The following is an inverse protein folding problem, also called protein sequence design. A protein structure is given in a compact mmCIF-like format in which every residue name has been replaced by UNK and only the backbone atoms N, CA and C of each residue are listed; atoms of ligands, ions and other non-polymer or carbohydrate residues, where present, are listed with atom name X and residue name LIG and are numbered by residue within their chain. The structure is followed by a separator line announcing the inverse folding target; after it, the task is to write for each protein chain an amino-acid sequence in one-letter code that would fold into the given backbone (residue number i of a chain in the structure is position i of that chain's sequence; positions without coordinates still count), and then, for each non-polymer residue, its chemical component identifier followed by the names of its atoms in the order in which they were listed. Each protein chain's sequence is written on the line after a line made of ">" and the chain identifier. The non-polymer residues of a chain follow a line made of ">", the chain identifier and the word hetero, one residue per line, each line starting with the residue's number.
data_IF_549710810884
#
_entry.id   IF_549710810884
#
_cell.length_a   1.000
_cell.length_b   1.000
_cell.length_c   1.000
_cell.angle_alpha   90.00
_cell.angle_beta   90.00
_cell.angle_gamma   90.00
#
_symmetry.space_group_name_H-M   'P 1'
#
loop_
_entity.id
_entity.type
_entity.pdbx_description
1 polymer ?
#
# COMPACT_ATOMS: atom_id res chain seq x y z
N UNK A 1 -12.26 2.31 25.38
CA UNK A 1 -12.16 2.32 24.48
C UNK A 1 -11.17 1.85 24.09
N UNK A 2 -11.16 1.58 22.48
CA UNK A 2 -10.33 0.61 21.57
C UNK A 2 -9.65 2.05 20.95
N UNK A 3 -8.12 2.24 20.88
CA UNK A 3 -7.22 3.25 20.69
C UNK A 3 -7.15 2.78 18.92
N UNK A 4 -7.25 4.17 18.01
CA UNK A 4 -7.09 3.69 16.46
C UNK A 4 -5.82 3.10 16.48
N UNK A 5 -5.49 2.31 15.56
CA UNK A 5 -4.79 1.31 14.79
C UNK A 5 -4.02 1.82 13.21
N UNK A 6 -4.96 2.11 12.64
CA UNK A 6 -5.13 2.63 10.83
C UNK A 6 -5.96 3.81 11.08
N UNK A 7 -5.84 4.25 9.66
CA UNK A 7 -6.65 5.12 9.06
C UNK A 7 -6.71 5.51 7.30
N UNK A 8 -7.39 5.24 6.82
CA UNK A 8 -8.00 5.98 4.93
C UNK A 8 -6.75 6.51 4.85
N UNK A 9 -6.16 5.92 3.29
CA UNK A 9 -5.14 6.88 3.26
C UNK A 9 -5.73 7.81 2.34
N UNK A 10 -7.17 7.81 2.08
CA UNK A 10 -7.70 8.95 1.02
C UNK A 10 -8.67 10.21 2.12
N UNK A 11 -9.45 9.49 2.83
CA UNK A 11 -10.44 9.73 3.47
C UNK A 11 -9.82 9.71 4.65
N UNK A 12 -9.08 9.91 5.65
CA UNK A 12 -8.56 9.69 7.19
C UNK A 12 -9.36 8.95 7.58
N UNK A 13 -9.73 9.47 9.00
CA UNK A 13 -10.69 8.47 10.01
C UNK A 13 -10.15 7.23 10.73
N UNK A 14 -10.92 7.39 11.93
CA UNK A 14 -9.92 6.42 12.83
C UNK A 14 -10.46 4.86 12.93
N UNK A 15 -9.65 3.97 12.29
CA UNK A 15 -9.76 2.57 12.43
C UNK A 15 -9.31 1.61 13.23
N UNK A 16 -9.85 0.92 13.98
CA UNK A 16 -8.98 -0.18 14.71
C UNK A 16 -8.88 -1.72 14.12
N UNK A 17 -7.78 -1.89 13.43
CA UNK A 17 -8.06 -3.84 12.83
C UNK A 17 -7.74 -4.05 14.43
N UNK A 18 -8.86 -5.11 14.32
CA UNK A 18 -9.31 -6.00 15.21
C UNK A 18 -8.85 -7.48 15.38
N UNK A 19 -8.49 -8.53 14.13
CA UNK A 19 -8.49 -9.47 13.51
C UNK A 19 -7.86 -9.80 12.38
N UNK A 20 -7.39 -10.70 12.03
CA UNK A 20 -7.30 -11.29 10.72
C UNK A 20 -7.10 -12.87 10.64
N UNK A 21 -7.90 -13.28 9.69
CA UNK A 21 -8.14 -15.11 9.32
C UNK A 21 -8.66 -15.02 7.86
N UNK A 22 -8.04 -16.19 7.69
CA UNK A 22 -8.03 -16.97 6.44
C UNK A 22 -9.72 -16.96 6.10
N UNK A 23 -10.14 -16.98 4.92
CA UNK A 23 -11.90 -16.94 4.48
C UNK A 23 -11.71 -18.23 4.41
N UNK A 24 -13.15 -18.60 4.20
CA UNK A 24 -14.21 -19.96 3.85
C UNK A 24 -14.77 -19.78 3.15
N UNK A 25 -15.10 -21.27 2.30
CA UNK A 25 -16.10 -21.47 1.58
C UNK A 25 -16.02 -20.75 0.19
N UNK A 26 -16.89 -19.45 -0.35
CA UNK A 26 -16.68 -18.57 -1.77
C UNK A 26 -15.50 -17.85 -1.22
N UNK A 27 -15.00 -17.41 -0.32
CA UNK A 27 -13.41 -16.54 0.26
C UNK A 27 -12.44 -17.58 0.36
N UNK A 28 -12.08 -18.92 0.03
CA UNK A 28 -11.56 -19.58 0.79
C UNK A 28 -10.47 -19.26 -0.30
N UNK A 29 -8.99 -19.36 0.21
CA UNK A 29 -7.48 -18.83 -0.07
C UNK A 29 -7.41 -17.18 -0.34
N UNK A 30 -8.16 -16.30 0.34
CA UNK A 30 -7.96 -15.23 0.60
C UNK A 30 -7.87 -14.54 1.78
N UNK A 31 -7.02 -13.73 2.41
CA UNK A 31 -6.75 -13.36 4.16
C UNK A 31 -7.93 -12.56 4.32
N UNK A 32 -9.02 -12.24 5.12
CA UNK A 32 -9.75 -11.35 5.64
C UNK A 32 -9.11 -10.96 6.64
N UNK A 33 -9.56 -9.21 7.06
CA UNK A 33 -9.39 -8.65 8.15
C UNK A 33 -10.39 -7.63 8.75
N UNK A 34 -11.01 -7.95 9.89
CA UNK A 34 -12.11 -7.49 10.54
C UNK A 34 -11.45 -6.36 11.45
N UNK A 35 -12.13 -5.27 11.08
CA UNK A 35 -11.91 -4.01 11.43
C UNK A 35 -12.95 -3.39 12.05
N UNK A 36 -12.71 -2.05 12.67
CA UNK A 36 -14.14 -1.24 13.22
C UNK A 36 -13.59 0.20 12.88
N UNK A 37 -14.67 1.28 12.70
CA UNK A 37 -14.77 2.79 12.24
C UNK A 37 -15.14 3.06 13.77
N UNK A 38 -13.94 3.66 14.37
CA UNK A 38 -13.95 3.90 15.69
C UNK A 38 -15.35 4.94 15.80
N UNK A 39 -15.21 5.65 15.04
CA UNK A 39 -15.83 7.02 14.78
C UNK A 39 -17.87 6.41 14.67
N UNK A 40 -17.62 5.32 14.14
CA UNK A 40 -19.32 4.81 14.12
C UNK A 40 -19.40 3.96 15.13
N UNK A 41 -18.54 3.25 15.54
CA UNK A 41 -18.68 2.18 16.57
C UNK A 41 -19.18 0.53 15.96
N UNK A 42 -19.04 0.58 14.42
CA UNK A 42 -19.55 -0.04 13.56
C UNK A 42 -18.08 -1.29 12.92
N UNK A 43 -18.14 -2.50 13.17
CA UNK A 43 -16.94 -3.59 12.83
C UNK A 43 -17.84 -3.84 11.33
N UNK A 44 -16.67 -4.14 10.88
CA UNK A 44 -16.65 -4.62 9.42
C UNK A 44 -15.81 -5.63 8.86
N UNK A 45 -15.75 -6.24 7.58
CA UNK A 45 -14.70 -6.94 7.64
C UNK A 45 -14.60 -6.81 5.75
N UNK A 46 -13.29 -7.33 5.24
CA UNK A 46 -12.90 -6.85 3.82
C UNK A 46 -11.56 -7.91 4.14
N UNK A 47 -11.38 -7.80 2.46
CA UNK A 47 -9.86 -8.65 2.29
C UNK A 47 -9.27 -7.76 2.49
N UNK A 48 -7.57 -8.61 3.14
CA UNK A 48 -6.66 -8.08 3.43
C UNK A 48 -5.77 -7.53 2.36
N UNK A 49 -6.38 -7.43 0.84
CA UNK A 49 -5.79 -6.88 -0.17
C UNK A 49 -6.50 -5.44 -0.53
N UNK A 50 -7.31 -5.46 -0.02
CA UNK A 50 -8.43 -3.98 -0.43
C UNK A 50 -8.13 -3.48 1.23
N UNK A 51 -7.87 -4.04 2.61
CA UNK A 51 -7.27 -3.44 3.46
C UNK A 51 -5.85 -2.59 3.57
N UNK A 52 -4.75 -3.39 2.63
CA UNK A 52 -3.64 -3.03 2.28
C UNK A 52 -2.84 -2.05 1.66
N UNK A 53 -4.60 -1.65 0.73
CA UNK A 53 -4.44 -0.93 -0.50
C UNK A 53 -5.31 0.39 0.41
N UNK A 54 -6.10 0.95 0.87
CA UNK A 54 -7.32 1.76 1.40
C UNK A 54 -6.45 2.45 2.22
N UNK A 55 -6.29 1.34 3.42
CA UNK A 55 -5.87 1.97 4.87
C UNK A 55 -4.20 1.87 5.00
N UNK A 56 -3.77 2.30 6.04
CA UNK A 56 -2.30 2.40 6.59
C UNK A 56 -2.27 2.77 8.18
N UNK A 57 -1.28 2.07 8.66
CA UNK A 57 -1.04 2.30 9.94
C UNK A 57 -0.66 3.38 10.48
N UNK A 58 -1.06 3.75 11.64
CA UNK A 58 -0.90 5.38 12.10
C UNK A 58 0.22 5.43 12.56
N UNK A 59 1.34 6.32 11.82
CA UNK A 59 2.59 6.53 12.20
C UNK A 59 2.11 7.64 13.80
N UNK A 60 4.08 7.34 14.55
CA UNK A 60 3.82 8.34 15.67
C UNK A 60 3.86 9.69 15.35
N UNK A 61 4.61 10.46 14.51
CA UNK A 61 4.06 11.45 13.43
C UNK A 61 2.52 12.26 13.14
N UNK A 62 1.67 11.19 12.58
CA UNK A 62 0.48 11.35 12.06
C UNK A 62 -0.20 12.28 13.00
N UNK A 63 -0.94 13.21 12.43
CA UNK A 63 -1.28 14.19 13.64
C UNK A 63 -2.85 13.49 14.10
N UNK A 64 -3.44 13.74 15.54
CA UNK A 64 -3.88 12.84 16.16
C UNK A 64 -5.14 13.59 15.77
N UNK A 65 -5.36 14.39 15.72
CA UNK A 65 -6.60 15.06 14.98
C UNK A 65 -7.01 14.36 13.62
N UNK A 66 -6.36 15.03 12.81
CA UNK A 66 -6.60 14.44 11.07
C UNK A 66 -6.33 13.14 10.88
N UNK A 67 -5.68 12.09 11.51
CA UNK A 67 -5.20 10.81 11.59
C UNK A 67 -3.90 10.94 10.24
N UNK A 68 -2.89 11.88 9.90
CA UNK A 68 -2.84 12.32 8.62
C UNK A 68 -3.28 12.65 7.59
N UNK A 69 -4.87 12.65 7.48
CA UNK A 69 -5.15 13.20 6.24
C UNK A 69 -4.82 14.51 6.05
N UNK A 70 -4.34 15.33 6.56
CA UNK A 70 -4.29 16.86 6.33
C UNK A 70 -5.44 17.96 6.46
N UNK A 71 -6.13 17.14 6.40
CA UNK A 71 -8.07 17.91 6.46
C UNK A 71 -8.52 17.46 7.76
N UNK A 72 -9.41 18.42 7.53
CA UNK A 72 -10.70 17.97 8.77
C UNK A 72 -11.49 16.87 8.16
N UNK A 73 -11.32 15.80 8.70
CA UNK A 73 -12.61 14.34 8.07
C UNK A 73 -13.58 14.36 9.56
N UNK A 74 -13.17 15.67 10.82
CA UNK A 74 -14.68 15.50 11.84
C UNK A 74 -15.65 16.24 11.01
N UNK A 75 -15.60 16.77 10.29
CA UNK A 75 -16.59 17.91 9.45
C UNK A 75 -16.79 16.83 8.10
N UNK A 76 -15.94 16.36 7.49
CA UNK A 76 -15.98 15.85 6.17
C UNK A 76 -15.58 16.87 5.01
N UNK A 77 -14.97 18.22 5.40
CA UNK A 77 -15.07 19.15 4.51
C UNK A 77 -13.00 18.81 4.00
N UNK A 78 -13.12 18.24 3.36
CA UNK A 78 -11.92 18.52 2.46
C UNK A 78 -11.25 19.83 1.73
N UNK A 79 -12.12 20.85 1.94
CA UNK A 79 -11.30 21.76 1.32
C UNK A 79 -10.77 22.74 2.85
N UNK A 80 -10.51 21.96 3.58
CA UNK A 80 -10.36 22.92 5.53
C UNK A 80 -9.26 22.02 5.70
N UNK A 81 -8.39 22.80 5.91
CA UNK A 81 -7.28 22.31 6.27
C UNK A 81 -7.43 21.90 7.63
N UNK A 82 -6.89 20.94 8.17
CA UNK A 82 -6.50 20.40 9.68
C UNK A 82 -6.28 21.81 10.65
N UNK A 83 -6.45 22.37 11.96
CA UNK A 83 -6.29 23.39 12.56
C UNK A 83 -5.03 22.79 13.10
N UNK A 84 -5.32 21.44 13.67
CA UNK A 84 -4.04 21.40 14.60
C UNK A 84 -3.01 20.52 13.77
N UNK A 85 -2.48 20.34 12.59
CA UNK A 85 -1.58 20.30 12.00
C UNK A 85 -1.61 21.42 10.75
N UNK A 86 -2.24 22.27 11.15
CA UNK A 86 -2.37 23.74 9.44
C UNK A 86 -1.93 22.59 8.00
N UNK A 87 -2.96 21.45 8.21
CA UNK A 87 -2.65 20.97 6.96
C UNK A 87 -1.60 20.12 6.62
N UNK A 88 -0.76 20.04 7.31
CA UNK A 88 0.64 19.05 7.06
C UNK A 88 -0.05 17.45 7.12
N UNK A 89 -1.13 17.33 7.92
CA UNK A 89 -1.37 15.82 8.44
C UNK A 89 -0.28 15.57 9.12
N UNK A 90 0.84 15.95 9.08
CA UNK A 90 1.91 15.68 10.33
C UNK A 90 2.02 16.45 11.80
N UNK A 91 2.46 15.82 12.58
CA UNK A 91 3.13 16.84 13.71
C UNK A 91 4.86 16.52 14.29
N UNK A 92 4.98 16.77 15.23
CA UNK A 92 6.38 16.46 15.29
C UNK A 92 7.13 14.95 15.94
N UNK A 93 8.04 14.05 15.69
CA UNK A 93 8.69 13.18 15.99
C UNK A 93 8.00 12.32 17.26
N UNK A 94 7.58 13.56 17.93
CA UNK A 94 7.49 12.74 19.53
C UNK A 94 5.58 12.93 19.55
N UNK A 95 5.37 13.11 18.28
CA UNK A 95 3.68 12.67 18.35
C UNK A 95 2.78 13.80 18.67
N UNK A 96 3.34 15.27 18.91
CA UNK A 96 2.75 16.61 19.92
C UNK A 96 2.13 17.36 18.52
N UNK A 97 1.51 17.72 18.76
CA UNK A 97 1.12 18.96 17.91
C UNK A 97 2.07 19.96 17.49
N UNK A 98 2.18 21.33 16.42
CA UNK A 98 2.59 22.16 16.81
C UNK A 98 2.19 22.90 17.41
N UNK A 99 3.25 23.97 18.27
CA UNK A 99 2.77 24.64 19.71
C UNK A 99 2.30 26.14 18.80
N UNK A 100 3.12 26.59 18.37
CA UNK A 100 3.40 27.77 17.05
C UNK A 100 3.42 27.47 15.31
N UNK A 101 2.98 28.82 15.06
CA UNK A 101 3.32 28.36 13.31
C UNK A 101 4.78 28.28 12.82
N UNK A 102 5.64 28.60 13.56
CA UNK A 102 6.99 28.80 13.53
C UNK A 102 7.49 27.18 13.20
N UNK A 103 6.78 26.30 14.16
CA UNK A 103 7.66 24.99 14.48
C UNK A 103 7.34 24.13 12.84
N UNK A 104 6.20 24.87 12.08
CA UNK A 104 5.99 24.36 10.84
C UNK A 104 6.95 23.76 9.98
N UNK A 105 7.93 25.01 9.87
CA UNK A 105 9.20 24.61 9.05
C UNK A 105 10.05 23.65 9.80
N UNK A 106 10.11 23.84 11.13
CA UNK A 106 10.21 22.57 11.26
C UNK A 106 10.47 21.42 10.96
N UNK A 107 9.08 21.21 11.09
CA UNK A 107 8.34 19.30 10.84
C UNK A 107 8.28 19.66 9.76
N UNK A 108 8.16 20.35 8.91
CA UNK A 108 7.85 20.48 7.21
C UNK A 108 9.62 19.72 6.87
N UNK A 109 10.32 20.53 7.30
CA UNK A 109 12.47 20.03 7.19
C UNK A 109 12.07 18.54 7.45
N UNK A 110 11.64 18.20 9.23
CA UNK A 110 12.12 16.89 9.62
C UNK A 110 11.41 15.83 8.65
N UNK A 111 10.63 15.84 7.77
CA UNK A 111 9.61 15.04 6.74
C UNK A 111 10.13 14.97 5.27
N UNK A 112 10.71 16.23 5.25
CA UNK A 112 11.82 16.28 3.90
C UNK A 112 12.90 15.92 4.16
N UNK A 113 13.53 16.00 5.34
CA UNK A 113 15.03 15.11 5.60
C UNK A 113 14.60 13.15 5.11
N UNK A 114 13.45 12.73 6.27
CA UNK A 114 12.97 11.72 6.20
C UNK A 114 12.89 10.96 4.75
N UNK A 115 12.20 12.21 3.89
CA UNK A 115 11.86 11.34 2.75
C UNK A 115 13.22 11.39 1.56
N UNK A 116 14.43 12.69 2.28
CA UNK A 116 15.14 12.03 0.95
C UNK A 116 15.94 11.13 1.33
N UNK A 117 16.46 10.64 2.93
CA UNK A 117 16.72 8.97 3.15
C UNK A 117 16.08 8.05 2.98
N UNK A 118 14.90 8.17 2.61
CA UNK A 118 14.21 6.93 2.32
C UNK A 118 14.33 6.76 0.98
N UNK A 119 14.15 8.00 -0.42
CA UNK A 119 14.76 8.30 -1.64
C UNK A 119 16.13 7.57 -1.73
N UNK A 120 17.06 7.91 -0.74
CA UNK A 120 18.22 7.72 -1.64
C UNK A 120 18.72 5.96 -0.72
N UNK A 121 17.67 5.45 0.13
CA UNK A 121 18.33 4.38 0.45
C UNK A 121 17.38 3.15 -0.90
N UNK A 122 16.41 3.98 -1.50
CA UNK A 122 15.71 3.32 -2.38
C UNK A 122 16.79 2.90 -3.80
N UNK A 123 17.36 4.65 -3.71
CA UNK A 123 17.99 4.75 -4.76
C UNK A 123 19.52 3.46 -5.10
N UNK A 124 19.88 3.23 -3.25
CA UNK A 124 21.02 2.29 -3.19
C UNK A 124 20.78 1.03 -3.40
N UNK A 125 19.57 0.82 -2.83
CA UNK A 125 19.14 -0.83 -3.13
C UNK A 125 18.78 -0.92 -4.73
N UNK A 126 17.94 -0.13 -5.26
CA UNK A 126 18.24 0.19 -6.79
C UNK A 126 19.11 -0.24 -7.97
N UNK A 127 20.23 0.69 -7.20
CA UNK A 127 21.76 0.74 -8.35
C UNK A 127 22.26 -0.41 -7.70
N UNK A 128 21.86 -1.35 -6.34
CA UNK A 128 23.14 -2.59 -5.85
C UNK A 128 23.15 -3.70 -7.16
N UNK A 129 24.34 -4.03 -7.36
CA UNK A 129 24.42 -5.14 -8.84
C UNK A 129 24.03 -6.08 -8.22
N UNK A 130 23.89 -6.79 -7.25
CA UNK A 130 23.26 -8.19 -6.97
C UNK A 130 21.74 -8.25 -7.20
N UNK A 131 20.76 -6.95 -6.05
CA UNK A 131 19.45 -6.87 -7.06
C UNK A 131 19.46 -6.82 -8.54
N UNK A 132 19.97 -6.15 -9.64
CA UNK A 132 19.87 -6.26 -10.78
C UNK A 132 20.33 -7.16 -11.33
N UNK A 133 21.04 -7.99 -10.56
CA UNK A 133 21.61 -9.21 -11.28
C UNK A 133 20.52 -10.53 -11.07
N UNK A 134 19.62 -10.22 -9.79
CA UNK A 134 18.51 -10.86 -9.35
C UNK A 134 17.28 -10.93 -10.53
N UNK A 135 16.93 -9.36 -10.18
CA UNK A 135 15.89 -9.19 -11.39
C UNK A 135 16.17 -9.56 -12.64
N UNK A 136 17.45 -9.34 -12.93
CA UNK A 136 17.52 -9.97 -14.89
C UNK A 136 17.32 -11.22 -14.83
N UNK A 137 17.74 -12.75 -13.51
CA UNK A 137 17.77 -13.49 -13.55
C UNK A 137 15.82 -13.91 -13.67
N UNK A 138 15.13 -13.33 -12.68
CA UNK A 138 13.61 -13.25 -12.73
C UNK A 138 13.05 -13.07 -14.18
N UNK A 139 13.82 -12.41 -14.33
CA UNK A 139 13.18 -11.98 -15.37
C UNK A 139 13.22 -13.00 -17.03
N UNK A 140 14.64 -13.52 -17.07
CA UNK A 140 15.01 -14.67 -17.67
C UNK A 140 14.19 -15.63 -17.39
N UNK A 141 14.13 -16.26 -16.57
CA UNK A 141 13.10 -17.07 -15.98
C UNK A 141 11.67 -17.16 -15.87
N UNK A 142 11.16 -15.99 -16.38
CA UNK A 142 9.75 -15.48 -16.75
C UNK A 142 9.61 -15.93 -18.53
N UNK A 143 10.69 -15.21 -19.08
CA UNK A 143 11.14 -15.83 -20.33
C UNK A 143 10.93 -17.11 -21.00
N UNK A 144 11.83 -17.63 -19.91
CA UNK A 144 12.20 -19.31 -20.36
C UNK A 144 10.63 -19.80 -20.00
N UNK A 145 10.11 -19.84 -19.24
CA UNK A 145 8.94 -20.29 -18.66
C UNK A 145 7.55 -20.08 -19.72
N UNK A 146 7.57 -18.75 -20.18
CA UNK A 146 6.39 -18.15 -20.69
C UNK A 146 6.58 -19.14 -22.62
N UNK A 147 7.79 -18.97 -22.83
CA UNK A 147 8.47 -19.37 -24.23
C UNK A 147 8.15 -21.18 -24.05
N UNK A 148 8.91 -21.99 -22.95
CA UNK A 148 8.32 -23.29 -22.43
C UNK A 148 6.64 -23.61 -22.53
N UNK A 149 5.63 -22.84 -21.97
CA UNK A 149 4.39 -22.86 -22.15
C UNK A 149 3.61 -22.34 -23.59
N UNK A 150 4.36 -21.83 -24.05
CA UNK A 150 3.98 -21.15 -25.64
C UNK A 150 4.47 -22.82 -26.50
N UNK A 151 5.38 -23.32 -26.45
CA UNK A 151 5.96 -24.01 -27.13
C UNK A 151 4.74 -25.35 -27.01
N UNK A 152 4.59 -26.00 -25.34
CA UNK A 152 3.66 -26.61 -24.90
C UNK A 152 2.43 -26.90 -25.66
N UNK A 153 1.70 -25.47 -25.74
CA UNK A 153 0.73 -25.13 -26.38
C UNK A 153 0.60 -25.19 -27.57
N UNK A 154 1.60 -25.07 -28.41
CA UNK A 154 1.66 -25.27 -29.89
C UNK A 154 1.69 -26.65 -30.09
N UNK A 155 2.96 -27.23 -29.20
CA UNK A 155 2.82 -29.01 -29.78
C UNK A 155 1.73 -29.67 -29.13
N UNK A 156 0.23 -28.81 -28.36
CA UNK A 156 -0.86 -29.91 -27.82
C UNK A 156 -1.99 -29.15 -28.70
N UNK A 157 -1.75 -27.94 -29.75
CA UNK A 157 -2.37 -27.66 -30.57
C UNK A 157 -2.93 -28.11 -32.00
N UNK A 158 -3.86 -28.19 -32.09
CA UNK A 158 -4.06 -29.32 -33.68
C UNK A 158 -3.14 -28.86 -34.75
N UNK A 159 -2.63 -28.07 -34.40
CA UNK A 159 -1.34 -27.54 -35.77
C UNK A 159 -2.73 -26.88 -36.68
N UNK A 160 -2.10 -25.69 -37.48
CA UNK A 160 -2.92 -25.01 -38.55
C UNK A 160 -1.64 -24.89 -39.59
N UNK A 161 -1.68 -25.33 -40.64
CA UNK A 161 -0.58 -25.32 -41.84
C UNK A 161 -1.68 -24.74 -43.00
N UNK A 162 -1.13 -24.22 -44.21
CA UNK A 162 -1.87 -24.39 -45.17
C UNK A 162 -2.56 -25.23 -45.55
N UNK A 163 -3.49 -25.53 -45.91
CA UNK A 163 -3.89 -26.98 -45.74
C UNK A 163 -4.13 -28.12 -44.85
N UNK A 164 -4.50 -27.47 -43.59
CA UNK A 164 -4.91 -28.46 -42.38
C UNK A 164 -3.67 -29.55 -41.84
N UNK A 165 -2.21 -29.63 -42.65
CA UNK A 165 -1.59 -30.55 -41.59
C UNK A 165 -0.27 -29.37 -41.05
N UNK A 166 -0.39 -30.41 -39.90
CA UNK A 166 1.25 -29.71 -39.11
C UNK A 166 2.44 -29.87 -39.97
N UNK A 167 3.13 -28.40 -40.55
CA UNK A 167 4.48 -28.67 -40.53
C UNK A 167 5.54 -29.03 -39.60
N UNK A 168 5.80 -30.01 -39.54
CA UNK A 168 7.00 -30.40 -38.61
C UNK A 168 7.98 -30.13 -39.72
N UNK A 169 8.91 -29.19 -39.13
CA UNK A 169 10.22 -29.03 -40.49
C UNK A 169 11.13 -29.77 -39.67
N UNK A 170 11.30 -31.36 -40.21
CA UNK A 170 12.63 -31.82 -40.41
C UNK A 170 13.52 -31.59 -41.76
#
# INVERSE_FOLDING_TARGET
>A
MTQPTHTHRELGGKYAELQQHMGTGPLEGQWLVIYEDLDKGIQSGTTQADWLQNWRPLLIDDCPVCMGAGHDHIKGNRDRPCGSCYGLGKVRADGEAAAELWELATIATGIIQRQQEELLNLRRIANNPAVQALLDQERQQAIIESTARNEQAWRESAGYGPGGQRYTGD
#
